data_IF_620305062668
#
_entry.id   IF_620305062668
#
_cell.length_a   1.000
_cell.length_b   1.000
_cell.length_c   1.000
_cell.angle_alpha   90.00
_cell.angle_beta   90.00
_cell.angle_gamma   90.00
#
_symmetry.space_group_name_H-M   'P 1'
#
loop_
_entity.id
_entity.type
_entity.pdbx_description
1 polymer ?
#
# COMPACT_ATOMS: atom_id res chain seq x y z
N UNK A 1 -10.69 16.20 -1.25
CA UNK A 1 -10.51 15.26 -0.07
C UNK A 1 -11.83 14.90 0.62
N UNK A 2 -11.73 16.07 1.79
CA UNK A 2 -12.71 15.78 2.68
C UNK A 2 -14.37 15.29 2.21
N UNK A 3 -14.36 16.12 1.23
CA UNK A 3 -16.17 15.56 1.07
C UNK A 3 -16.35 14.02 0.31
N UNK A 4 -15.14 13.44 0.31
CA UNK A 4 -15.09 12.28 0.06
C UNK A 4 -15.15 11.11 0.80
N UNK A 5 -14.08 11.79 1.79
CA UNK A 5 -13.64 10.74 3.02
C UNK A 5 -15.41 11.08 4.27
N UNK A 6 -16.10 12.49 3.73
CA UNK A 6 -17.36 12.54 5.08
C UNK A 6 -18.56 11.52 4.05
N UNK A 7 -18.55 11.48 2.79
CA UNK A 7 -19.55 10.53 2.18
C UNK A 7 -18.65 9.76 2.07
N UNK A 8 -17.85 8.51 2.28
CA UNK A 8 -17.67 7.38 2.54
C UNK A 8 -17.71 7.01 4.21
N UNK A 9 -17.41 8.30 4.87
CA UNK A 9 -17.67 7.66 6.71
C UNK A 9 -19.17 7.31 6.84
N UNK A 10 -20.18 8.20 5.77
CA UNK A 10 -21.70 8.02 5.63
C UNK A 10 -22.05 7.36 5.66
N UNK A 11 -21.35 6.24 4.41
CA UNK A 11 -21.59 5.17 4.14
C UNK A 11 -22.18 4.18 5.09
N UNK A 12 -20.75 4.11 5.86
CA UNK A 12 -20.80 2.48 6.56
C UNK A 12 -19.57 3.11 7.75
N UNK A 13 -20.40 2.77 8.62
CA UNK A 13 -19.52 2.55 10.58
C UNK A 13 -18.06 1.64 10.24
N UNK A 14 -18.37 0.08 9.62
CA UNK A 14 -17.14 -0.92 9.42
C UNK A 14 -15.91 -0.40 8.21
N UNK A 15 -16.88 0.31 7.41
CA UNK A 15 -15.56 0.58 6.13
C UNK A 15 -14.59 1.65 6.99
N UNK A 16 -13.47 0.88 6.92
CA UNK A 16 -11.75 1.92 6.92
C UNK A 16 -11.39 1.87 6.09
N UNK A 17 -10.82 3.64 5.70
CA UNK A 17 -10.46 4.71 4.97
C UNK A 17 -9.23 4.47 5.36
N UNK A 18 -8.40 4.55 4.34
CA UNK A 18 -6.20 5.15 4.34
C UNK A 18 -6.66 5.87 2.67
N UNK A 19 -6.03 7.03 3.35
CA UNK A 19 -5.48 7.90 2.58
C UNK A 19 -3.86 7.48 2.02
N UNK A 20 -3.73 7.72 0.95
CA UNK A 20 -2.50 7.74 0.50
C UNK A 20 -2.04 9.29 0.11
N UNK A 21 -1.05 9.73 0.48
CA UNK A 21 -0.57 10.74 0.41
C UNK A 21 0.50 11.30 -0.69
N UNK A 22 0.78 12.23 -1.69
CA UNK A 22 1.07 12.11 -2.97
C UNK A 22 2.81 12.03 -2.67
N UNK A 23 2.99 10.62 -3.65
CA UNK A 23 4.42 10.29 -3.92
C UNK A 23 5.64 11.36 -4.53
N UNK A 24 6.56 11.17 -4.52
CA UNK A 24 7.80 11.70 -4.80
C UNK A 24 7.23 11.01 -7.06
N UNK A 25 7.95 12.46 -7.37
CA UNK A 25 8.39 12.15 -8.92
C UNK A 25 9.74 12.50 -8.92
N UNK A 26 10.09 12.06 -10.51
CA UNK A 26 11.24 12.24 -11.00
C UNK A 26 11.12 13.51 -11.80
N UNK A 27 11.33 14.45 -11.84
CA UNK A 27 10.40 16.06 -12.48
C UNK A 27 11.28 16.13 -13.83
N UNK A 28 13.04 15.34 -13.82
CA UNK A 28 13.59 15.35 -14.80
C UNK A 28 12.96 14.31 -15.78
N UNK A 29 12.90 13.54 -15.40
CA UNK A 29 12.32 12.74 -16.63
C UNK A 29 10.79 13.08 -16.89
N UNK A 30 10.49 13.04 -16.08
CA UNK A 30 8.58 14.11 -16.52
C UNK A 30 8.60 14.77 -17.28
N UNK A 31 9.65 15.92 -17.36
CA UNK A 31 10.07 16.79 -18.06
C UNK A 31 10.29 16.42 -19.51
N UNK A 32 11.38 15.57 -19.28
CA UNK A 32 11.60 14.45 -20.97
C UNK A 32 10.66 14.56 -21.61
N UNK A 33 9.49 13.81 -20.55
CA UNK A 33 8.88 12.74 -21.53
C UNK A 33 7.79 14.01 -21.85
N UNK A 34 7.24 14.76 -21.06
CA UNK A 34 6.07 16.05 -21.57
C UNK A 34 6.53 16.47 -22.72
N UNK A 35 7.95 17.06 -22.87
CA UNK A 35 8.59 18.31 -23.93
C UNK A 35 8.06 17.61 -25.36
N UNK A 36 7.94 16.20 -25.18
CA UNK A 36 7.94 15.42 -26.52
C UNK A 36 6.44 15.73 -27.32
N UNK A 37 4.96 15.91 -26.49
CA UNK A 37 3.72 15.91 -27.06
C UNK A 37 2.84 17.24 -25.93
N UNK A 38 3.24 17.86 -24.77
CA UNK A 38 2.35 18.56 -23.95
C UNK A 38 3.47 19.66 -23.78
N UNK A 39 2.54 20.70 -23.60
CA UNK A 39 2.61 21.94 -22.59
C UNK A 39 3.27 21.92 -21.32
N UNK A 40 4.14 22.49 -20.73
CA UNK A 40 4.76 22.54 -19.48
C UNK A 40 4.01 21.75 -18.87
N UNK A 41 4.29 20.25 -18.10
CA UNK A 41 3.21 19.69 -16.70
C UNK A 41 3.95 19.92 -15.96
N UNK A 42 3.57 21.20 -14.59
CA UNK A 42 4.22 21.65 -13.68
C UNK A 42 3.85 20.43 -12.27
N UNK A 43 4.45 19.36 -12.26
CA UNK A 43 4.45 18.55 -11.58
C UNK A 43 5.71 18.39 -11.04
N UNK A 44 5.87 19.03 -9.64
CA UNK A 44 6.90 19.51 -8.90
C UNK A 44 6.95 18.80 -7.33
N UNK A 45 8.05 18.00 -7.45
CA UNK A 45 8.40 17.58 -5.75
C UNK A 45 7.63 19.06 -4.65
N UNK A 46 7.87 19.90 -4.91
CA UNK A 46 7.41 20.96 -4.29
C UNK A 46 6.09 21.11 -3.77
N UNK A 47 5.49 20.72 -5.26
CA UNK A 47 4.00 21.19 -5.00
C UNK A 47 3.54 19.51 -4.01
N UNK A 48 3.71 18.69 -4.79
CA UNK A 48 3.85 17.23 -4.21
C UNK A 48 3.76 17.44 -2.58
N UNK A 49 4.42 18.17 -2.14
CA UNK A 49 4.64 17.75 -0.64
C UNK A 49 4.09 18.75 0.15
N UNK A 50 3.39 19.93 -0.77
CA UNK A 50 2.17 20.75 -0.05
C UNK A 50 1.18 20.08 0.05
N UNK A 51 0.73 19.26 -1.45
CA UNK A 51 -0.59 18.29 -1.43
C UNK A 51 -0.62 16.78 -0.20
N UNK A 52 0.88 16.33 0.39
CA UNK A 52 1.18 15.20 0.99
C UNK A 52 0.49 16.10 2.32
N UNK A 53 1.18 16.85 2.79
CA UNK A 53 1.00 17.61 4.05
C UNK A 53 -0.38 18.13 4.34
N UNK A 54 -1.45 18.72 3.49
CA UNK A 54 -2.76 18.84 3.54
C UNK A 54 -3.32 17.74 3.40
N UNK A 55 -3.02 16.35 3.18
CA UNK A 55 -3.50 15.06 3.11
C UNK A 55 -3.53 14.43 4.67
N UNK A 56 -2.43 14.63 5.11
CA UNK A 56 -2.06 14.33 6.16
C UNK A 56 -2.76 15.39 7.59
N UNK A 57 -2.80 16.57 7.26
CA UNK A 57 -3.88 17.26 8.26
C UNK A 57 -4.89 17.35 8.05
N UNK A 58 -5.83 16.81 6.69
CA UNK A 58 -7.18 16.70 7.20
C UNK A 58 -7.45 15.25 7.51
N UNK A 59 -6.51 14.32 7.42
CA UNK A 59 -6.64 12.93 7.50
C UNK A 59 -6.66 12.92 9.05
N UNK A 60 -6.08 13.93 9.94
CA UNK A 60 -5.62 13.99 11.33
C UNK A 60 -6.91 14.55 11.86
N UNK A 61 -7.80 15.82 11.21
CA UNK A 61 -8.60 16.19 11.70
C UNK A 61 -9.80 15.40 11.37
N UNK A 62 -9.79 14.74 10.53
CA UNK A 62 -10.72 13.58 10.44
C UNK A 62 -10.72 12.16 11.61
N UNK A 63 -9.75 11.79 11.70
CA UNK A 63 -9.40 10.79 12.60
C UNK A 63 -9.43 9.22 11.35
N UNK A 64 -8.69 9.86 10.62
CA UNK A 64 -8.99 8.67 9.20
C UNK A 64 -7.05 8.45 9.34
N UNK A 65 -6.71 6.93 8.51
CA UNK A 65 -4.99 6.59 8.58
C UNK A 65 -4.84 7.31 7.28
N UNK A 66 -4.28 7.73 7.26
CA UNK A 66 -2.78 8.08 6.18
C UNK A 66 -1.02 7.59 5.63
N UNK A 67 -1.17 7.61 4.60
CA UNK A 67 0.24 6.52 4.49
C UNK A 67 0.87 7.67 3.95
N UNK A 68 2.13 8.40 4.46
CA UNK A 68 2.82 9.44 4.17
C UNK A 68 3.82 9.04 2.96
N UNK A 69 3.36 8.57 1.87
CA UNK A 69 4.19 8.40 0.24
C UNK A 69 5.32 9.31 0.12
N UNK A 70 5.03 10.35 0.60
CA UNK A 70 6.21 11.53 0.24
C UNK A 70 7.06 11.30 1.04
N UNK A 71 7.38 10.65 2.39
CA UNK A 71 8.54 10.74 3.23
C UNK A 71 9.06 8.71 3.46
N UNK A 72 7.77 8.45 2.51
CA UNK A 72 8.18 6.82 2.67
C UNK A 72 9.48 6.32 1.56
N UNK A 73 9.32 7.22 -0.02
CA UNK A 73 10.00 7.26 -0.84
C UNK A 73 11.48 7.93 -0.35
N UNK A 74 11.04 9.15 0.19
CA UNK A 74 12.57 10.16 1.09
C UNK A 74 13.35 9.42 1.69
N UNK A 75 12.40 8.08 2.33
CA UNK A 75 13.75 7.77 3.38
C UNK A 75 14.68 6.72 2.75
N UNK A 76 14.96 6.67 1.27
CA UNK A 76 15.52 5.55 0.28
C UNK A 76 16.44 6.52 -1.00
N UNK A 77 17.63 6.59 -0.38
CA UNK A 77 18.26 7.11 -1.43
C UNK A 77 18.35 7.02 -2.95
N UNK A 78 17.75 5.74 -3.22
CA UNK A 78 18.03 5.62 -4.53
C UNK A 78 16.27 5.58 -5.23
N UNK A 79 15.46 6.47 -4.38
CA UNK A 79 14.16 6.35 -4.81
C UNK A 79 13.96 6.69 -6.52
N UNK A 80 14.77 7.16 -6.76
CA UNK A 80 14.59 7.50 -8.40
C UNK A 80 14.34 6.10 -8.78
N UNK A 81 15.09 5.00 -8.74
CA UNK A 81 14.41 3.72 -8.99
C UNK A 81 13.39 2.79 -8.99
N UNK A 82 12.58 3.46 -8.04
CA UNK A 82 11.31 3.25 -7.92
C UNK A 82 10.31 3.42 -8.87
N UNK A 83 10.52 4.22 -10.09
CA UNK A 83 9.55 4.91 -11.14
C UNK A 83 9.89 4.18 -12.23
N UNK A 84 9.08 4.05 -13.33
CA UNK A 84 9.36 3.45 -14.63
C UNK A 84 9.36 4.83 -15.57
N UNK A 85 8.49 5.66 -15.61
CA UNK A 85 8.36 7.02 -16.52
C UNK A 85 8.31 8.26 -15.34
N UNK A 86 9.05 7.90 -14.19
CA UNK A 86 9.07 9.78 -13.41
C UNK A 86 7.71 9.89 -12.64
N UNK A 87 6.60 9.49 -13.11
CA UNK A 87 5.49 9.16 -12.12
C UNK A 87 4.99 7.63 -11.98
N UNK A 88 4.94 6.78 -12.39
CA UNK A 88 4.13 5.54 -12.37
C UNK A 88 5.15 4.39 -11.60
N UNK A 89 4.82 4.05 -10.82
CA UNK A 89 6.05 3.19 -9.48
C UNK A 89 6.16 1.63 -10.49
N UNK A 90 7.56 1.70 -10.43
CA UNK A 90 7.89 -0.03 -10.64
C UNK A 90 7.75 -0.52 -9.91
N UNK A 91 7.98 -1.88 -9.64
CA UNK A 91 7.72 -3.05 -8.99
C UNK A 91 8.36 -3.07 -7.38
N UNK A 92 9.47 -2.34 -7.68
CA UNK A 92 10.22 -1.96 -6.27
C UNK A 92 9.67 -0.59 -5.68
N UNK A 93 9.18 0.18 -6.09
CA UNK A 93 8.24 1.38 -5.70
C UNK A 93 7.10 0.75 -5.02
N UNK A 94 6.37 -0.18 -5.90
CA UNK A 94 4.84 -0.41 -4.76
C UNK A 94 5.42 -1.21 -4.27
N UNK A 95 6.25 -2.09 -3.67
CA UNK A 95 7.11 -2.99 -2.43
C UNK A 95 7.10 -1.91 -1.68
N UNK A 96 7.28 -0.37 -1.45
CA UNK A 96 7.65 0.66 -0.24
C UNK A 96 5.80 0.65 0.32
N UNK A 97 5.30 0.71 -0.84
CA UNK A 97 3.65 1.17 -1.10
C UNK A 97 3.15 0.12 0.32
N UNK A 98 3.24 -1.16 -0.47
CA UNK A 98 2.74 -2.83 0.10
C UNK A 98 3.07 -2.68 1.58
N UNK A 99 4.34 -2.28 2.02
CA UNK A 99 5.17 -2.02 3.07
C UNK A 99 4.38 -1.31 4.34
N UNK A 100 4.03 -0.34 3.79
CA UNK A 100 3.36 1.13 4.41
C UNK A 100 1.81 1.04 4.79
N UNK A 101 1.06 0.29 3.24
CA UNK A 101 -0.17 -0.22 3.86
C UNK A 101 -0.39 -1.52 5.33
N UNK A 102 0.82 -2.60 4.92
CA UNK A 102 0.58 -3.29 6.19
C UNK A 102 0.81 -2.84 7.37
N UNK A 103 1.66 -1.67 7.48
CA UNK A 103 1.76 -1.15 8.76
C UNK A 103 0.93 -0.85 8.73
N UNK A 104 0.15 0.16 8.45
CA UNK A 104 -0.91 0.78 8.90
C UNK A 104 -2.14 -0.49 8.97
N UNK A 105 -2.39 -1.26 8.73
CA UNK A 105 -3.14 -2.49 8.72
C UNK A 105 -3.04 -2.85 9.75
N UNK A 106 -1.70 -3.55 10.43
CA UNK A 106 -1.52 -3.95 11.75
C UNK A 106 -1.52 -2.77 13.02
N UNK A 107 -0.84 -1.62 12.58
CA UNK A 107 -0.96 -0.80 13.77
C UNK A 107 -2.28 -0.31 14.21
N UNK A 108 -3.21 -0.22 13.57
CA UNK A 108 -4.80 0.24 13.50
C UNK A 108 -5.32 -0.59 14.36
N UNK A 109 -6.17 -0.29 15.40
CA UNK A 109 -6.71 -0.70 16.23
C UNK A 109 -8.33 -1.39 16.04
N UNK A 110 -8.56 -1.68 14.74
CA UNK A 110 -9.89 -2.10 13.96
C UNK A 110 -10.22 -3.12 14.19
N UNK A 111 -11.28 -3.42 14.75
CA UNK A 111 -12.17 -4.97 14.48
C UNK A 111 -13.26 -5.04 13.58
N UNK A 112 -12.77 -6.19 12.89
CA UNK A 112 -11.80 -7.29 13.29
C UNK A 112 -10.64 -6.49 12.36
N UNK A 113 -9.13 -7.05 12.60
CA UNK A 113 -8.23 -6.37 12.40
C UNK A 113 -8.39 -6.75 10.61
N UNK A 114 -7.58 -5.87 9.81
CA UNK A 114 -7.62 -6.10 8.50
C UNK A 114 -6.05 -6.50 7.84
N UNK A 115 -4.95 -6.71 9.01
CA UNK A 115 -4.21 -7.40 8.57
C UNK A 115 -4.33 -8.97 8.23
N UNK A 116 -3.24 -8.77 6.96
CA UNK A 116 -3.68 -10.51 6.64
C UNK A 116 -3.23 -11.76 7.37
N UNK A 117 -2.42 -11.68 8.49
CA UNK A 117 -2.02 -12.66 9.50
C UNK A 117 -3.24 -12.79 10.13
N UNK A 118 -4.20 -11.90 10.87
CA UNK A 118 -5.51 -11.85 11.37
C UNK A 118 -6.75 -12.48 10.80
N UNK A 119 -6.50 -12.15 9.33
CA UNK A 119 -7.69 -12.72 8.53
C UNK A 119 -7.76 -14.51 8.56
N UNK A 120 -9.08 -14.73 8.25
CA UNK A 120 -9.04 -16.50 8.06
C UNK A 120 -8.77 -16.80 6.69
N UNK A 121 -8.21 -17.89 6.18
CA UNK A 121 -7.96 -18.69 5.27
C UNK A 121 -9.66 -18.87 4.83
N UNK A 122 -9.74 -18.63 3.63
CA UNK A 122 -10.92 -18.83 2.85
C UNK A 122 -11.55 -20.13 2.59
N UNK A 123 -10.47 -20.69 2.13
CA UNK A 123 -10.34 -22.35 2.23
C UNK A 123 -9.74 -22.87 2.78
N UNK A 124 -9.63 -22.96 4.17
CA UNK A 124 -8.62 -23.64 4.99
C UNK A 124 -9.19 -25.07 5.66
N UNK A 125 -10.27 -26.21 4.93
CA UNK A 125 -10.38 -27.30 4.97
C UNK A 125 -9.49 -28.16 4.76
N UNK A 126 -9.51 -29.36 5.33
CA UNK A 126 -8.34 -30.45 4.68
C UNK A 126 -9.14 -30.74 3.17
N UNK A 127 -7.63 -31.40 2.51
CA UNK A 127 -8.29 -32.38 0.95
C UNK A 127 -7.64 -33.86 1.03
N UNK A 128 -8.61 -34.48 0.60
CA UNK A 128 -7.62 -35.91 0.62
C UNK A 128 -6.62 -35.91 -0.25
N UNK A 129 -6.48 -34.58 -1.31
CA UNK A 129 -4.94 -34.39 -1.85
C UNK A 129 -4.01 -34.24 -1.15
N UNK A 130 -3.83 -33.67 0.36
CA UNK A 130 -2.57 -33.25 0.98
C UNK A 130 -1.23 -34.35 0.65
N UNK A 131 -0.95 -33.36 1.18
CA UNK A 131 0.86 -34.17 1.52
C UNK A 131 0.35 -35.43 2.93
N UNK A 132 0.53 -36.24 2.56
CA UNK A 132 0.61 -37.26 3.66
C UNK A 132 1.93 -37.84 4.78
N UNK A 133 1.95 -37.53 6.11
CA UNK A 133 3.28 -37.89 6.77
C UNK A 133 3.67 -39.10 6.57
N UNK A 134 5.12 -39.18 6.92
CA UNK A 134 5.84 -40.79 7.18
C UNK A 134 4.43 -41.89 7.73
N UNK A 135 3.46 -41.71 8.42
CA UNK A 135 2.86 -43.04 8.90
C UNK A 135 1.86 -43.46 7.75
N UNK A 136 1.70 -42.69 7.19
CA UNK A 136 0.41 -42.96 5.85
C UNK A 136 -0.84 -42.29 6.22
N UNK A 137 -0.92 -41.71 7.14
CA UNK A 137 -2.40 -41.34 7.72
C UNK A 137 -2.44 -39.85 8.02
N UNK A 138 -1.55 -39.13 8.41
CA UNK A 138 -1.90 -37.89 9.27
C UNK A 138 -1.78 -37.01 7.68
N UNK A 139 -2.64 -36.17 7.65
CA UNK A 139 -2.56 -35.15 5.89
C UNK A 139 -1.77 -33.96 6.90
N UNK A 140 -1.03 -33.46 6.06
CA UNK A 140 -0.86 -31.99 6.47
C UNK A 140 -1.12 -31.01 5.39
N UNK A 141 -2.26 -29.79 5.56
CA UNK A 141 -3.12 -28.66 5.37
C UNK A 141 -2.17 -27.65 5.15
N UNK A 142 -1.41 -27.32 3.37
CA UNK A 142 -1.06 -26.18 3.28
C UNK A 142 -1.47 -24.94 3.32
N UNK A 143 -2.56 -24.92 3.64
CA UNK A 143 -3.36 -23.83 3.53
C UNK A 143 -2.88 -22.32 3.59
N UNK A 144 -2.29 -22.11 4.99
CA UNK A 144 -1.32 -21.21 5.64
C UNK A 144 0.11 -21.22 5.50
N UNK A 145 0.45 -22.10 4.72
CA UNK A 145 1.54 -21.65 4.10
C UNK A 145 2.36 -20.39 3.40
N UNK A 146 3.09 -20.01 4.11
CA UNK A 146 4.08 -18.84 2.92
C UNK A 146 4.85 -18.59 2.65
N UNK A 147 5.93 -19.66 2.98
CA UNK A 147 7.20 -19.74 2.47
C UNK A 147 7.49 -19.60 0.62
N UNK A 148 6.65 -20.50 0.18
CA UNK A 148 6.59 -19.71 -1.03
C UNK A 148 6.38 -18.48 -2.11
N UNK A 149 6.33 -17.50 -0.89
CA UNK A 149 6.53 -16.03 -1.16
C UNK A 149 8.04 -15.63 -1.35
N UNK A 150 8.13 -14.96 -2.04
CA UNK A 150 9.62 -14.08 -2.60
C UNK A 150 9.51 -13.38 -1.14
N UNK A 151 8.85 -12.66 -0.82
CA UNK A 151 8.86 -11.57 0.43
C UNK A 151 7.46 -12.18 1.61
N UNK A 152 8.27 -12.09 2.71
CA UNK A 152 7.15 -12.65 3.66
C UNK A 152 6.97 -11.03 4.50
N UNK A 153 5.82 -10.55 4.28
CA UNK A 153 5.08 -9.32 4.73
C UNK A 153 4.89 -9.41 6.06
N UNK A 154 5.56 -9.44 6.75
CA UNK A 154 5.51 -10.00 7.89
C UNK A 154 4.38 -8.93 9.09
#
# INVERSE_FOLDING_TARGET
MKKIATHLQGLSNTTRIIFLSCPLVDEVKVRENTRLTFSELVRTNELGRIYSEACIELCNEMGIEVIDLWTAFHKHDDWLTYFTDGVHLAGSGSKIVVEEILKVLKEAEWEPSLHWKSMPTEFSEDSPYDLVYSDGKTTLNPSDWTFHREIQWD
#
